data_IF_273086206834
#
_entry.id   IF_273086206834
#
_cell.length_a   1.000
_cell.length_b   1.000
_cell.length_c   1.000
_cell.angle_alpha   90.00
_cell.angle_beta   90.00
_cell.angle_gamma   90.00
#
_symmetry.space_group_name_H-M   'P 1'
#
loop_
_entity.id
_entity.type
_entity.pdbx_description
1 polymer ?
#
# COMPACT_ATOMS: atom_id res chain seq x y z
N UNK A 1 1.62 2.41 22.89
CA UNK A 1 0.06 3.13 23.22
C UNK A 1 -0.58 1.78 23.80
N UNK A 2 -2.40 1.85 24.50
CA UNK A 2 -2.90 1.73 24.81
C UNK A 2 -3.15 0.09 23.61
N UNK A 3 -3.54 0.57 22.65
CA UNK A 3 -3.88 -0.39 21.32
C UNK A 3 -3.11 -1.24 21.27
N UNK A 4 -1.58 -1.01 21.43
CA UNK A 4 -0.51 -1.71 21.52
C UNK A 4 -0.87 -2.76 22.73
N UNK A 5 -0.50 -2.65 23.99
CA UNK A 5 -0.70 -2.97 25.03
C UNK A 5 -1.97 -3.98 25.24
N UNK A 6 -3.38 -3.80 24.56
CA UNK A 6 -4.50 -4.07 25.18
C UNK A 6 -4.62 -5.20 24.26
N UNK A 7 -4.68 -4.67 22.76
CA UNK A 7 -4.88 -5.41 21.16
C UNK A 7 -3.85 -6.30 20.50
N UNK A 8 -2.23 -5.98 21.22
CA UNK A 8 -1.33 -6.34 20.15
C UNK A 8 -1.14 -5.61 18.77
N UNK A 9 -1.59 -4.47 18.96
CA UNK A 9 -1.94 -3.48 17.64
C UNK A 9 -0.85 -2.96 17.10
N UNK A 10 -0.40 -3.25 15.86
CA UNK A 10 0.73 -2.50 15.29
C UNK A 10 0.86 -1.90 13.74
N UNK A 11 0.99 -0.94 13.70
CA UNK A 11 0.58 -0.90 12.03
C UNK A 11 1.47 -1.99 11.43
N UNK A 12 1.12 -2.37 10.53
CA UNK A 12 1.77 -3.69 9.46
C UNK A 12 2.24 -2.39 8.29
N UNK A 13 1.70 -1.27 7.59
CA UNK A 13 2.53 -0.33 6.74
C UNK A 13 2.83 0.97 7.51
N UNK A 14 3.91 1.54 7.58
CA UNK A 14 4.84 2.25 7.76
C UNK A 14 4.83 3.94 6.93
N UNK A 15 4.89 5.16 7.33
CA UNK A 15 4.69 6.24 6.11
C UNK A 15 6.16 6.24 5.03
N UNK A 16 6.63 5.89 5.12
CA UNK A 16 7.49 5.47 3.86
C UNK A 16 7.25 4.36 3.00
N UNK A 17 6.74 3.31 3.13
CA UNK A 17 6.24 1.99 2.71
C UNK A 17 4.67 3.39 1.65
N UNK A 18 3.69 3.50 3.00
CA UNK A 18 2.90 4.10 2.04
C UNK A 18 3.11 5.04 1.47
N UNK A 19 4.09 6.17 0.82
CA UNK A 19 4.23 6.86 0.02
C UNK A 19 4.91 6.05 -1.20
N UNK A 20 5.80 4.63 -0.88
CA UNK A 20 5.85 4.18 -2.00
C UNK A 20 4.61 3.60 -2.76
N UNK A 21 4.04 2.98 -1.82
CA UNK A 21 2.65 2.48 -2.32
C UNK A 21 1.52 3.74 -3.29
N UNK A 22 1.76 4.47 -3.04
CA UNK A 22 0.99 5.97 -3.32
C UNK A 22 1.80 6.13 -4.87
N UNK A 23 3.08 6.35 -4.61
CA UNK A 23 3.65 6.89 -5.93
C UNK A 23 3.65 5.84 -6.91
N UNK A 24 3.93 4.42 -6.56
CA UNK A 24 3.40 3.55 -7.54
C UNK A 24 1.99 3.52 -8.54
N UNK A 25 1.15 3.57 -7.35
CA UNK A 25 0.08 3.68 -8.08
C UNK A 25 -0.64 4.77 -8.93
N UNK A 26 0.18 6.18 -8.18
CA UNK A 26 0.16 7.34 -8.96
C UNK A 26 0.90 7.60 -10.90
N UNK A 27 1.88 6.80 -10.66
CA UNK A 27 2.63 6.26 -11.90
C UNK A 27 1.66 5.62 -12.67
N UNK A 28 1.45 4.42 -12.48
CA UNK A 28 0.56 3.23 -13.39
C UNK A 28 -0.30 3.74 -13.24
N UNK A 29 -1.38 4.82 -13.07
CA UNK A 29 -2.46 5.54 -12.94
C UNK A 29 -2.43 6.48 -14.40
N UNK A 30 -0.87 6.82 -14.05
CA UNK A 30 -0.31 8.35 -15.28
C UNK A 30 -0.27 7.40 -16.68
N UNK A 31 -0.04 5.93 -16.34
CA UNK A 31 0.50 5.38 -17.77
C UNK A 31 1.99 5.27 -17.77
N UNK A 32 2.64 5.96 -16.80
CA UNK A 32 4.32 5.78 -16.27
C UNK A 32 4.48 4.50 -15.78
N UNK A 33 5.93 4.21 -15.94
CA UNK A 33 6.90 3.03 -15.05
C UNK A 33 7.03 3.41 -13.61
N UNK A 34 6.40 3.00 -12.67
CA UNK A 34 6.48 2.78 -11.58
C UNK A 34 7.55 1.69 -11.40
N UNK A 35 8.58 1.95 -10.10
CA UNK A 35 9.26 1.52 -9.52
C UNK A 35 9.11 0.19 -8.76
N UNK A 36 7.46 -0.33 -8.25
CA UNK A 36 7.50 -1.17 -8.12
C UNK A 36 7.45 -1.97 -6.31
N UNK A 37 7.96 -0.17 -5.33
CA UNK A 37 8.53 -1.05 -4.23
C UNK A 37 6.93 -1.08 -3.38
N UNK A 38 5.86 -0.39 -3.92
CA UNK A 38 4.70 -0.39 -3.06
C UNK A 38 4.15 -1.23 -3.55
N UNK A 39 4.40 -1.84 -4.79
CA UNK A 39 3.20 -3.19 -4.78
C UNK A 39 4.14 -4.49 -4.23
N UNK A 40 5.58 -4.28 -4.14
CA UNK A 40 6.00 -5.28 -3.80
C UNK A 40 5.57 -5.20 -1.85
N UNK A 41 5.32 -4.24 -1.14
CA UNK A 41 5.21 -4.08 -0.11
C UNK A 41 4.06 -4.14 0.23
N UNK A 42 2.86 -4.22 -0.34
CA UNK A 42 1.78 -5.15 -0.54
C UNK A 42 1.79 -6.46 -0.38
N UNK A 43 2.61 -7.07 -1.64
CA UNK A 43 2.26 -8.88 -1.09
C UNK A 43 3.18 -8.92 -0.56
N UNK A 44 4.52 -8.84 0.39
CA UNK A 44 5.04 -9.31 1.35
C UNK A 44 3.88 -9.16 2.48
N UNK A 45 3.08 -8.14 2.87
CA UNK A 45 2.93 -7.69 4.25
C UNK A 45 1.10 -8.22 4.07
N UNK A 46 1.05 -8.56 2.80
CA UNK A 46 -0.42 -8.61 2.55
C UNK A 46 -1.49 -9.66 1.92
N UNK A 47 -0.29 -10.10 0.82
CA UNK A 47 -0.52 -11.40 0.02
C UNK A 47 -1.33 -11.92 -0.36
N UNK A 48 -2.75 -12.10 -0.86
CA UNK A 48 -3.63 -12.73 -1.23
C UNK A 48 -4.92 -11.93 -0.78
N UNK A 49 -4.42 -11.09 0.31
CA UNK A 49 -5.71 -10.30 0.98
C UNK A 49 -6.03 -8.90 0.24
N UNK A 50 -5.15 -8.19 -0.47
CA UNK A 50 -5.02 -7.09 -1.03
C UNK A 50 -4.98 -7.52 -3.00
N UNK A 51 -5.57 -6.69 -3.48
CA UNK A 51 -5.51 -7.02 -4.81
C UNK A 51 -5.05 -5.40 -5.59
N UNK A 52 -4.31 -5.65 -5.92
CA UNK A 52 -3.15 -4.23 -6.79
C UNK A 52 -4.29 -3.65 -7.70
N UNK A 53 -4.75 -4.51 -8.44
CA UNK A 53 -5.68 -3.87 -9.57
C UNK A 53 -6.99 -3.04 -9.11
N UNK A 54 -7.71 -3.27 -7.70
CA UNK A 54 -8.86 -2.71 -7.45
C UNK A 54 -8.13 -1.11 -6.83
N UNK A 55 -7.47 -0.85 -6.41
CA UNK A 55 -6.23 0.42 -5.94
C UNK A 55 -6.33 1.60 -6.66
N UNK A 56 -6.53 1.11 -8.53
CA UNK A 56 -6.67 2.44 -9.11
C UNK A 56 -8.13 2.62 -9.29
N UNK A 57 -9.01 2.39 -9.17
CA UNK A 57 -10.33 2.70 -8.60
C UNK A 57 -11.14 3.52 -8.28
N UNK A 58 -10.08 4.01 -6.88
CA UNK A 58 -10.23 5.02 -6.03
C UNK A 58 -10.03 6.01 -6.02
N UNK A 59 -9.45 6.81 -7.00
CA UNK A 59 -8.16 7.89 -7.82
C UNK A 59 -9.09 8.68 -8.47
N UNK A 60 -10.61 8.18 -9.10
CA UNK A 60 -10.84 9.16 -10.23
C UNK A 60 -12.64 9.75 -9.65
N UNK A 61 -12.87 10.22 -8.55
CA UNK A 61 -13.26 11.06 -8.23
C UNK A 61 -12.96 12.54 -7.50
#
# INVERSE_FOLDING_TARGET
SEASRILGWEPRVRFGELVRIMMDADLELAGLDAPGDGKRVLDEKFGNWHNWEDQVVSMER
#
